data_IF_362451757500
#
_entry.id   IF_362451757500
#
_cell.length_a   1.000
_cell.length_b   1.000
_cell.length_c   1.000
_cell.angle_alpha   90.00
_cell.angle_beta   90.00
_cell.angle_gamma   90.00
#
_symmetry.space_group_name_H-M   'P 1'
#
loop_
_entity.id
_entity.type
_entity.pdbx_description
1 polymer ?
#
# COMPACT_ATOMS: atom_id res chain seq x y z
N UNK A 1 41.19 -12.13 -10.44
CA UNK A 1 40.20 -12.15 -11.28
C UNK A 1 38.98 -11.05 -11.23
N UNK A 2 39.54 -10.30 -12.54
CA UNK A 2 38.13 -9.42 -12.58
C UNK A 2 37.15 -10.07 -12.92
N UNK A 3 36.26 -9.76 -12.89
CA UNK A 3 35.00 -10.56 -13.73
C UNK A 3 34.56 -9.33 -14.41
N UNK A 4 34.78 -9.30 -15.77
CA UNK A 4 33.98 -8.42 -16.74
C UNK A 4 32.29 -8.70 -16.30
N UNK A 5 31.43 -8.34 -16.33
CA UNK A 5 30.52 -8.50 -15.74
C UNK A 5 30.06 -7.59 -17.39
N UNK A 6 29.41 -8.61 -18.24
CA UNK A 6 29.04 -8.06 -19.44
C UNK A 6 27.95 -7.30 -19.44
N UNK A 7 28.03 -5.81 -20.00
CA UNK A 7 26.57 -5.09 -19.49
C UNK A 7 25.82 -5.89 -20.73
N UNK A 8 24.53 -6.32 -21.15
CA UNK A 8 24.00 -6.69 -21.69
C UNK A 8 22.92 -5.02 -21.54
N UNK A 9 22.46 -4.59 -23.15
CA UNK A 9 21.79 -3.64 -23.18
C UNK A 9 19.98 -4.29 -23.01
N UNK A 10 18.58 -3.81 -22.62
CA UNK A 10 17.48 -4.04 -23.15
C UNK A 10 17.21 -2.89 -23.65
N UNK A 11 16.51 -2.80 -24.95
CA UNK A 11 15.62 -1.81 -25.22
C UNK A 11 14.34 -1.87 -24.98
N UNK A 12 13.31 -1.04 -24.45
CA UNK A 12 11.96 -1.40 -24.20
C UNK A 12 11.38 0.27 -24.67
N UNK A 13 10.03 -0.35 -25.42
CA UNK A 13 9.19 0.98 -25.75
C UNK A 13 8.56 0.75 -24.92
N UNK A 14 8.14 1.96 -24.82
CA UNK A 14 7.68 2.68 -23.56
C UNK A 14 6.25 3.78 -24.20
N UNK A 15 5.15 3.76 -24.19
CA UNK A 15 4.08 4.30 -24.22
C UNK A 15 4.22 5.68 -24.03
N UNK A 16 3.58 6.30 -25.39
CA UNK A 16 3.68 8.07 -24.78
C UNK A 16 3.07 8.68 -23.37
N UNK A 17 1.54 7.84 -23.32
CA UNK A 17 1.18 8.67 -21.83
C UNK A 17 1.88 7.97 -20.42
N UNK A 18 2.88 6.95 -20.73
CA UNK A 18 3.52 6.14 -19.63
C UNK A 18 4.99 7.41 -19.55
N UNK A 19 5.74 7.59 -20.60
CA UNK A 19 6.73 8.00 -20.81
C UNK A 19 6.71 9.85 -20.35
N UNK A 20 5.48 10.29 -20.69
CA UNK A 20 5.29 11.37 -20.07
C UNK A 20 5.13 11.84 -18.27
N UNK A 21 4.46 10.72 -17.75
CA UNK A 21 4.56 10.42 -16.64
C UNK A 21 5.71 10.62 -15.67
N UNK A 22 6.35 9.04 -16.20
CA UNK A 22 7.68 9.21 -15.64
C UNK A 22 8.93 10.31 -15.89
N UNK A 23 8.93 11.52 -16.87
CA UNK A 23 9.58 12.54 -17.06
C UNK A 23 9.20 13.35 -15.51
N UNK A 24 7.59 13.65 -15.53
CA UNK A 24 6.95 14.52 -14.21
C UNK A 24 7.17 13.95 -13.16
N UNK A 25 7.50 12.54 -12.93
CA UNK A 25 7.93 11.89 -11.57
C UNK A 25 9.54 12.67 -11.41
N UNK A 26 10.65 12.00 -12.58
CA UNK A 26 11.78 12.22 -12.68
C UNK A 26 11.82 13.55 -12.21
N UNK A 27 11.48 14.45 -12.81
CA UNK A 27 11.59 16.18 -12.52
C UNK A 27 11.37 16.56 -11.07
N UNK A 28 10.40 15.77 -10.70
CA UNK A 28 9.77 16.49 -9.26
C UNK A 28 10.44 15.70 -8.20
N UNK A 29 11.79 14.61 -8.88
CA UNK A 29 12.47 14.03 -7.93
C UNK A 29 14.08 14.57 -7.92
N UNK A 30 13.58 15.33 -9.36
CA UNK A 30 15.14 16.10 -9.37
C UNK A 30 16.32 14.46 -9.90
N UNK A 31 15.95 13.74 -10.56
CA UNK A 31 16.71 12.76 -11.13
C UNK A 31 16.50 12.63 -12.70
N UNK A 32 17.09 11.81 -13.21
CA UNK A 32 16.82 11.47 -15.32
C UNK A 32 16.07 10.61 -14.95
N UNK A 33 15.15 10.42 -16.15
CA UNK A 33 14.18 9.13 -16.26
C UNK A 33 14.87 8.08 -16.29
N UNK A 34 15.93 7.75 -16.32
CA UNK A 34 16.78 6.53 -16.77
C UNK A 34 17.15 6.38 -15.52
N UNK A 35 17.67 7.15 -14.40
CA UNK A 35 17.75 6.42 -13.20
C UNK A 35 16.78 6.53 -12.46
N UNK A 36 15.41 7.11 -12.82
CA UNK A 36 14.43 6.34 -11.73
C UNK A 36 14.15 4.93 -12.32
N UNK A 37 13.87 5.25 -13.86
CA UNK A 37 13.59 3.60 -14.30
C UNK A 37 14.68 2.19 -14.01
N UNK A 38 15.68 3.03 -13.42
CA UNK A 38 16.96 1.84 -13.44
C UNK A 38 16.35 1.74 -11.90
N UNK A 39 16.61 2.39 -10.79
CA UNK A 39 16.06 2.30 -9.31
C UNK A 39 14.67 1.89 -8.88
N UNK A 40 14.17 1.93 -10.51
CA UNK A 40 12.67 1.01 -9.87
C UNK A 40 12.55 -0.58 -9.79
N UNK A 41 13.82 -0.26 -11.21
CA UNK A 41 14.26 -1.87 -11.35
C UNK A 41 15.12 -3.20 -10.68
N UNK A 42 15.47 -1.88 -10.13
CA UNK A 42 16.33 -2.47 -8.90
C UNK A 42 16.32 -2.65 -7.51
N UNK A 43 14.60 -1.98 -7.74
CA UNK A 43 13.79 -2.54 -6.14
C UNK A 43 12.86 -3.55 -6.76
N UNK A 44 12.78 -3.96 -8.04
CA UNK A 44 11.84 -4.87 -8.43
C UNK A 44 12.54 -6.09 -8.77
N UNK A 45 13.96 -6.27 -8.99
CA UNK A 45 14.96 -7.11 -9.12
C UNK A 45 14.90 -7.81 -7.05
N UNK A 46 15.04 -7.20 -6.70
CA UNK A 46 15.48 -7.54 -4.84
C UNK A 46 14.15 -8.47 -4.52
N UNK A 47 13.38 -8.27 -5.06
CA UNK A 47 11.93 -9.32 -4.46
C UNK A 47 12.03 -10.85 -5.00
N UNK A 48 12.48 -11.31 -4.22
CA UNK A 48 12.20 -13.04 -5.39
C UNK A 48 10.52 -13.50 -5.09
N UNK A 49 9.55 -13.44 -6.01
CA UNK A 49 8.55 -14.04 -6.36
C UNK A 49 7.48 -12.94 -6.85
N UNK A 50 7.75 -11.77 -7.54
CA UNK A 50 7.23 -10.83 -8.11
C UNK A 50 6.18 -11.48 -8.87
N UNK A 51 4.99 -11.95 -8.85
CA UNK A 51 3.65 -12.33 -9.59
C UNK A 51 3.46 -10.80 -10.77
N UNK A 52 4.22 -11.16 -12.07
CA UNK A 52 3.70 -10.16 -12.68
C UNK A 52 2.38 -9.99 -13.22
N UNK A 53 1.43 -8.77 -12.67
CA UNK A 53 0.47 -8.60 -12.60
C UNK A 53 -0.51 -7.80 -11.53
N UNK A 54 0.00 -7.22 -11.10
CA UNK A 54 -0.75 -6.08 -10.06
C UNK A 54 0.59 -4.93 -9.29
N UNK A 55 0.64 -3.82 -9.99
CA UNK A 55 1.20 -2.73 -9.65
C UNK A 55 1.09 -2.85 -8.21
N UNK A 56 2.15 -2.29 -7.65
CA UNK A 56 1.94 -2.13 -5.84
C UNK A 56 1.00 -0.66 -6.20
N UNK A 57 0.12 -0.78 -5.04
CA UNK A 57 -0.52 0.15 -5.19
C UNK A 57 -0.08 1.36 -4.01
N UNK A 58 -0.01 2.66 -3.89
CA UNK A 58 0.45 3.40 -3.44
C UNK A 58 -0.53 4.12 -2.11
N UNK A 59 0.01 4.54 -1.46
CA UNK A 59 -1.24 4.99 -0.10
C UNK A 59 -2.15 5.66 -0.51
N UNK A 60 -2.19 6.85 -1.27
CA UNK A 60 -2.76 7.23 -1.80
C UNK A 60 -3.95 6.39 -2.82
N UNK A 61 -3.55 5.71 -3.30
CA UNK A 61 -4.67 4.93 -4.03
C UNK A 61 -5.23 4.09 -3.20
N UNK A 62 -5.00 3.51 -1.92
CA UNK A 62 -5.55 2.97 -1.69
C UNK A 62 -6.47 4.06 -0.15
N UNK A 63 -5.77 5.09 -0.09
CA UNK A 63 -6.96 6.03 0.57
C UNK A 63 -8.45 6.32 -0.06
N UNK A 64 -7.44 6.69 -1.66
CA UNK A 64 -8.94 6.82 -2.45
C UNK A 64 -10.34 6.00 -2.48
N UNK A 65 -10.00 4.37 -2.80
CA UNK A 65 -10.51 3.11 -2.48
C UNK A 65 -11.12 3.41 -1.04
N UNK A 66 -10.54 3.60 0.18
CA UNK A 66 -10.96 3.59 1.21
C UNK A 66 -12.29 4.47 1.42
N UNK A 67 -11.87 6.08 1.15
CA UNK A 67 -12.63 7.26 0.80
C UNK A 67 -14.05 6.91 0.21
N UNK A 68 -13.87 6.15 -1.15
CA UNK A 68 -15.13 5.86 -2.27
C UNK A 68 -15.75 4.89 -1.20
N UNK A 69 -15.47 4.19 -0.31
CA UNK A 69 -16.58 3.08 0.16
C UNK A 69 -17.16 3.51 1.82
N UNK A 70 -16.65 4.35 2.33
CA UNK A 70 -16.63 4.77 3.49
C UNK A 70 -17.79 4.50 3.82
N UNK A 71 -18.70 5.35 3.36
CA UNK A 71 -20.18 5.08 3.33
C UNK A 71 -20.87 4.12 3.65
N UNK A 72 -20.93 2.95 2.55
CA UNK A 72 -20.83 1.75 2.66
C UNK A 72 -19.99 0.55 4.06
N UNK A 73 -19.17 1.08 4.52
CA UNK A 73 -18.42 0.94 5.88
C UNK A 73 -19.51 1.11 6.78
N UNK A 74 -19.50 2.50 6.73
CA UNK A 74 -20.68 2.95 8.04
C UNK A 74 -21.94 2.54 8.36
N UNK A 75 -22.49 1.94 7.04
CA UNK A 75 -24.28 1.80 7.05
C UNK A 75 -24.14 0.24 6.91
N UNK A 76 -23.35 -0.73 5.99
CA UNK A 76 -23.15 -2.01 6.63
C UNK A 76 -22.22 -2.79 7.64
N UNK A 77 -21.52 -2.52 8.29
CA UNK A 77 -20.74 -2.73 9.19
C UNK A 77 -20.34 -1.79 10.62
N UNK A 78 -21.03 -0.68 10.65
CA UNK A 78 -21.17 0.20 11.42
C UNK A 78 -19.90 0.87 11.87
N UNK A 79 -18.68 1.11 11.23
CA UNK A 79 -17.90 1.48 11.42
C UNK A 79 -17.93 2.96 11.57
N UNK A 80 -17.08 3.35 12.08
CA UNK A 80 -17.11 5.32 12.73
C UNK A 80 -15.60 5.50 12.20
N UNK A 81 -14.69 5.16 12.26
CA UNK A 81 -13.47 5.93 11.68
C UNK A 81 -12.79 4.69 11.80
N UNK A 82 -11.81 4.65 10.19
CA UNK A 82 -11.08 4.30 9.67
C UNK A 82 -9.19 4.79 9.44
N UNK A 83 -8.76 3.84 9.44
CA UNK A 83 -7.17 4.27 9.28
C UNK A 83 -6.33 3.65 9.08
N UNK A 84 -5.42 4.31 8.43
CA UNK A 84 -4.21 3.10 7.76
C UNK A 84 -3.16 3.09 8.78
N UNK A 85 -2.35 2.08 8.85
CA UNK A 85 -1.20 2.24 10.14
C UNK A 85 0.10 1.66 9.73
N UNK A 86 1.31 0.75 10.07
CA UNK A 86 1.98 -0.16 9.74
C UNK A 86 2.91 1.14 8.66
N UNK A 87 3.75 -0.35 7.86
CA UNK A 87 4.17 0.17 6.86
C UNK A 87 3.90 0.92 6.11
N UNK A 88 2.57 1.24 5.27
CA UNK A 88 2.12 2.28 4.47
C UNK A 88 1.98 3.39 5.09
N UNK A 89 1.43 3.52 6.38
CA UNK A 89 1.42 5.21 6.95
C UNK A 89 3.14 5.54 7.38
N UNK A 90 4.05 4.58 7.54
CA UNK A 90 5.58 4.77 7.22
C UNK A 90 6.30 4.89 6.12
N UNK A 91 5.72 4.83 5.09
CA UNK A 91 6.05 4.79 3.51
C UNK A 91 7.12 3.71 3.67
N UNK A 92 7.82 2.68 4.40
CA UNK A 92 8.65 2.04 4.10
C UNK A 92 8.15 0.29 4.14
N UNK A 93 6.78 0.45 3.29
CA UNK A 93 6.31 -0.76 2.48
C UNK A 93 6.85 -1.15 0.97
N UNK A 94 6.67 -2.42 0.86
CA UNK A 94 7.17 -2.84 -0.14
C UNK A 94 6.12 -4.55 -1.08
N UNK A 95 6.50 -4.85 -1.49
CA UNK A 95 5.38 -5.53 -2.57
C UNK A 95 4.65 -6.75 -1.92
N UNK A 96 5.40 -6.81 -0.71
CA UNK A 96 5.30 -8.11 0.09
C UNK A 96 4.15 -7.57 1.48
N UNK A 97 4.21 -6.33 1.96
CA UNK A 97 3.52 -5.82 2.06
C UNK A 97 2.09 -6.26 2.58
N UNK A 98 1.76 -6.46 3.89
CA UNK A 98 0.16 -6.09 3.85
C UNK A 98 -0.47 -5.02 4.31
N UNK A 99 -1.38 -4.38 3.99
CA UNK A 99 -2.15 -2.70 4.74
C UNK A 99 -2.73 -3.51 6.07
N UNK A 100 -2.59 -2.46 7.43
CA UNK A 100 -2.73 -2.20 8.80
C UNK A 100 -3.68 -1.22 8.48
N UNK A 101 -5.27 -1.76 8.91
CA UNK A 101 -6.50 -1.21 8.95
C UNK A 101 -6.18 -0.75 10.14
N UNK A 102 -6.51 0.23 11.03
CA UNK A 102 -7.85 0.40 12.07
C UNK A 102 -8.68 1.09 12.00
N UNK A 103 -9.55 -0.04 12.94
CA UNK A 103 -11.11 0.34 13.10
C UNK A 103 -11.84 0.86 13.88
N UNK A 104 -12.59 1.60 13.92
CA UNK A 104 -13.16 2.09 15.33
C UNK A 104 -14.71 1.73 14.79
N UNK A 105 -15.58 1.02 15.86
CA UNK A 105 -16.80 0.75 15.22
C UNK A 105 -17.92 1.71 16.26
N UNK A 106 -18.85 2.09 15.79
CA UNK A 106 -20.05 2.56 16.34
C UNK A 106 -20.72 1.94 17.70
N UNK A 107 -20.77 0.20 17.41
CA UNK A 107 -21.38 -0.75 18.32
C UNK A 107 -19.92 -1.67 17.92
N UNK A 108 -20.48 -2.47 18.98
CA UNK A 108 -19.28 -3.12 18.99
C UNK A 108 -19.37 -4.64 18.62
N UNK A 109 -18.56 -5.08 17.39
CA UNK A 109 -18.64 -5.85 16.57
C UNK A 109 -18.99 -7.49 17.44
N UNK A 110 -19.38 -8.28 16.39
CA UNK A 110 -19.05 -9.65 16.34
C UNK A 110 -17.64 -10.22 15.44
N UNK A 111 -17.05 -11.56 15.83
CA UNK A 111 -15.95 -11.78 15.60
C UNK A 111 -16.31 -11.90 13.70
N UNK A 112 -17.61 -12.33 13.52
CA UNK A 112 -17.98 -12.50 12.03
C UNK A 112 -18.01 -11.03 11.19
N UNK A 113 -18.79 -9.88 11.75
CA UNK A 113 -18.39 -8.36 11.27
C UNK A 113 -17.13 -7.92 10.94
N UNK A 114 -16.12 -8.59 11.84
CA UNK A 114 -14.39 -8.17 11.79
C UNK A 114 -14.00 -8.81 10.66
N UNK A 115 -14.50 -10.27 10.44
CA UNK A 115 -13.36 -11.10 9.31
C UNK A 115 -14.64 -10.83 7.98
N UNK A 116 -15.62 -10.39 7.71
CA UNK A 116 -16.46 -10.40 7.13
C UNK A 116 -15.80 -8.88 6.42
N UNK A 117 -15.53 -8.00 7.49
CA UNK A 117 -14.87 -6.49 6.97
C UNK A 117 -13.94 -6.56 6.29
N UNK A 118 -12.61 -7.70 6.89
CA UNK A 118 -11.46 -7.71 6.61
C UNK A 118 -11.63 -8.41 5.27
N UNK A 119 -12.34 -9.50 4.81
CA UNK A 119 -12.41 -9.90 3.55
C UNK A 119 -12.98 -8.80 2.45
N UNK A 120 -13.71 -8.04 2.98
CA UNK A 120 -14.84 -7.10 2.03
C UNK A 120 -13.31 -6.08 1.80
N UNK A 121 -12.62 -5.88 2.19
CA UNK A 121 -11.66 -4.19 2.11
C UNK A 121 -10.20 -5.43 1.68
N UNK A 122 -9.73 -6.78 1.76
CA UNK A 122 -8.85 -7.10 0.90
C UNK A 122 -9.08 -7.50 -0.58
N UNK A 123 -10.96 -7.81 -0.51
CA UNK A 123 -11.42 -7.90 -1.90
C UNK A 123 -11.17 -6.30 -2.97
N UNK A 124 -11.70 -5.47 -1.76
CA UNK A 124 -11.38 -3.92 -2.47
C UNK A 124 -10.32 -3.43 -3.24
N UNK A 125 -9.20 -3.37 -2.02
CA UNK A 125 -7.68 -3.40 -2.04
C UNK A 125 -7.03 -4.46 -3.18
N UNK A 126 -7.59 -5.69 -3.19
CA UNK A 126 -6.91 -6.06 -4.18
C UNK A 126 -5.51 -6.90 -3.23
N UNK A 127 -5.52 -6.71 -2.25
CA UNK A 127 -3.95 -7.30 -0.97
C UNK A 127 -4.85 -7.43 0.15
N UNK A 128 -3.88 -8.10 0.53
CA UNK A 128 -4.11 -8.82 1.96
C UNK A 128 -4.08 -7.56 2.78
N UNK A 129 -4.91 -7.69 3.81
CA UNK A 129 -5.52 -6.56 5.24
C UNK A 129 -5.51 -6.96 6.37
N UNK A 130 -4.63 -6.66 7.05
CA UNK A 130 -4.34 -6.76 8.71
C UNK A 130 -5.63 -5.83 9.83
N UNK A 131 -6.63 -6.42 9.89
CA UNK A 131 -7.58 -5.45 9.96
C UNK A 131 -7.80 -5.30 11.86
N UNK A 132 -6.86 -4.41 12.58
CA UNK A 132 -7.12 -4.00 14.21
C UNK A 132 -8.47 -3.16 14.70
N UNK A 133 -8.50 -3.86 15.94
CA UNK A 133 -9.64 -2.68 16.57
C UNK A 133 -9.08 -2.06 17.41
N UNK A 134 -9.16 -0.54 17.57
CA UNK A 134 -8.98 0.58 18.21
C UNK A 134 -8.74 -0.38 20.02
N UNK A 135 -10.24 -0.55 20.33
CA UNK A 135 -10.25 -1.24 21.65
C UNK A 135 -9.19 -2.80 21.65
N UNK A 136 -9.13 -3.47 20.62
CA UNK A 136 -8.19 -4.89 20.56
C UNK A 136 -6.82 -4.34 20.51
N UNK A 137 -5.88 -3.11 20.55
CA UNK A 137 -4.93 -2.75 20.93
C UNK A 137 -4.46 -3.14 22.18
N UNK A 138 -3.20 -4.19 22.02
CA UNK A 138 -2.85 -3.55 23.27
C UNK A 138 -1.99 -2.55 23.93
N UNK A 139 -1.75 -2.51 25.35
CA UNK A 139 -1.35 -0.99 25.98
C UNK A 139 -0.31 -0.69 25.20
N UNK A 140 0.93 -1.78 25.18
CA UNK A 140 1.61 -1.63 25.17
C UNK A 140 2.68 -0.79 23.54
N UNK A 141 1.62 -1.54 22.64
CA UNK A 141 1.45 -0.66 21.05
C UNK A 141 0.64 -0.03 20.46
N UNK A 142 -0.47 0.39 21.38
CA UNK A 142 -1.27 1.37 21.38
C UNK A 142 -1.00 2.84 21.01
N UNK A 143 -0.10 3.58 21.85
CA UNK A 143 0.03 4.61 21.54
C UNK A 143 1.07 4.89 20.57
N UNK A 144 1.86 3.79 19.91
CA UNK A 144 3.17 4.02 19.02
C UNK A 144 1.36 3.95 17.81
N UNK A 145 1.10 2.96 17.66
CA UNK A 145 0.10 2.81 16.28
C UNK A 145 -0.67 4.33 16.33
N UNK A 146 -1.28 4.70 17.20
CA UNK A 146 -1.93 5.68 17.26
C UNK A 146 -1.22 7.63 16.60
N UNK A 147 0.17 7.06 17.34
CA UNK A 147 0.96 8.33 16.89
C UNK A 147 1.32 8.22 15.35
N UNK A 148 0.79 7.38 14.86
CA UNK A 148 1.72 7.12 12.89
C UNK A 148 0.23 6.53 12.62
N UNK A 149 -1.12 6.44 12.89
CA UNK A 149 -2.13 6.20 11.93
C UNK A 149 -2.39 7.29 11.28
N UNK A 150 -2.97 6.91 10.01
CA UNK A 150 -3.59 8.27 8.88
C UNK A 150 -4.82 7.80 9.00
N UNK A 151 -5.53 8.51 9.45
CA UNK A 151 -7.03 8.66 9.54
C UNK A 151 -8.00 8.58 8.11
N UNK A 152 -8.88 8.47 7.86
CA UNK A 152 -9.61 8.99 6.56
C UNK A 152 -10.99 9.55 6.63
#
# INVERSE_FOLDING_TARGET
MEGFVKMKSLTIEIPEPLQQKLIEIANQTNVTVESYILGVLDRAAEVPNHTIGTPLKTLIEIQNILTEIKSQLTDKYHVSQLGIFGSYARGDYNSASDIDILVEYAQKPSLFDLIELQNYLSDRLQMKVDLVTKDGLKPQIKEKILAEVIYL
#
